data_IF_119106031568
#
_entry.id   IF_119106031568
#
_cell.length_a   1.000
_cell.length_b   1.000
_cell.length_c   1.000
_cell.angle_alpha   90.00
_cell.angle_beta   90.00
_cell.angle_gamma   90.00
#
_symmetry.space_group_name_H-M   'P 1'
#
loop_
_entity.id
_entity.type
_entity.pdbx_description
1 polymer ?
#
# COMPACT_ATOMS: atom_id res chain seq x y z
N UNK A 1 -15.72 -14.29 13.31
CA UNK A 1 -16.28 -14.77 11.74
C UNK A 1 -16.96 -13.70 11.09
N UNK A 2 -17.84 -13.15 11.37
CA UNK A 2 -18.46 -11.87 10.85
C UNK A 2 -17.24 -10.82 10.30
N UNK A 3 -16.64 -10.00 11.16
CA UNK A 3 -15.72 -9.24 10.43
C UNK A 3 -14.85 -9.34 9.19
N UNK A 4 -14.54 -11.22 9.21
CA UNK A 4 -13.56 -11.43 8.34
C UNK A 4 -13.92 -11.37 6.90
N UNK A 5 -15.85 -12.08 7.18
CA UNK A 5 -16.77 -12.00 5.90
C UNK A 5 -16.94 -10.62 5.11
N UNK A 6 -17.08 -9.78 6.28
CA UNK A 6 -16.88 -8.28 5.71
C UNK A 6 -16.00 -7.71 5.41
N UNK A 7 -14.92 -7.73 5.72
CA UNK A 7 -13.47 -7.11 5.47
C UNK A 7 -13.33 -8.00 3.94
N UNK A 8 -13.79 -9.33 3.73
CA UNK A 8 -13.50 -10.39 2.42
C UNK A 8 -14.35 -9.15 1.18
N UNK A 9 -15.59 -9.66 1.68
CA UNK A 9 -16.55 -9.02 0.74
C UNK A 9 -15.89 -7.42 0.56
N UNK A 10 -15.92 -6.88 0.89
CA UNK A 10 -15.34 -4.69 0.45
C UNK A 10 -13.69 -5.05 -0.19
N UNK A 11 -12.97 -6.22 0.20
CA UNK A 11 -12.16 -6.04 -0.64
C UNK A 11 -12.20 -6.87 -1.90
N UNK A 12 -13.03 -7.91 -2.28
CA UNK A 12 -13.69 -8.40 -3.35
C UNK A 12 -14.23 -6.98 -4.20
N UNK A 13 -15.16 -6.30 -3.68
CA UNK A 13 -15.66 -5.21 -4.27
C UNK A 13 -14.82 -4.18 -4.84
N UNK A 14 -13.71 -4.31 -3.98
CA UNK A 14 -12.36 -2.86 -4.12
C UNK A 14 -11.57 -3.51 -5.47
N UNK A 15 -11.54 -4.81 -5.47
CA UNK A 15 -10.78 -5.42 -6.64
C UNK A 15 -12.03 -5.49 -7.63
N UNK A 16 -12.92 -5.42 -7.59
CA UNK A 16 -14.15 -5.69 -9.09
C UNK A 16 -14.16 -4.20 -9.24
N UNK A 17 -14.08 -2.97 -8.58
CA UNK A 17 -14.35 -1.73 -9.03
C UNK A 17 -12.83 -1.26 -10.03
N UNK A 18 -11.58 -1.93 -8.84
CA UNK A 18 -10.43 -1.50 -9.75
C UNK A 18 -10.31 -1.51 -10.91
N UNK A 19 -10.84 -3.07 -11.71
CA UNK A 19 -10.49 -3.85 -12.54
C UNK A 19 -11.59 -2.86 -13.66
N UNK A 20 -12.72 -2.52 -13.35
CA UNK A 20 -14.04 -1.52 -13.57
C UNK A 20 -13.28 -0.77 -14.21
N UNK A 21 -12.71 0.56 -13.55
CA UNK A 21 -11.98 1.55 -13.79
C UNK A 21 -10.65 1.42 -14.46
N UNK A 22 -9.97 0.52 -14.73
CA UNK A 22 -8.80 0.61 -15.29
C UNK A 22 -8.77 0.72 -16.25
N UNK A 23 -9.90 0.20 -17.59
CA UNK A 23 -9.93 0.73 -18.85
C UNK A 23 -9.91 2.12 -19.25
N UNK A 24 -10.51 2.84 -18.28
CA UNK A 24 -10.86 4.22 -17.97
C UNK A 24 -9.88 5.24 -17.71
N UNK A 25 -8.67 4.77 -17.02
CA UNK A 25 -7.31 5.31 -16.70
C UNK A 25 -6.79 6.06 -17.81
N UNK A 26 -6.28 7.61 -17.73
CA UNK A 26 -5.56 8.31 -18.48
C UNK A 26 -4.57 8.41 -17.74
N UNK A 27 -3.44 7.81 -18.86
CA UNK A 27 -1.81 7.69 -18.03
C UNK A 27 -0.85 9.20 -18.04
N UNK A 28 -1.43 10.07 -18.80
CA UNK A 28 -1.12 11.59 -18.61
C UNK A 28 -1.53 12.03 -17.50
N UNK A 29 -2.78 11.76 -17.12
CA UNK A 29 -3.26 12.32 -15.97
C UNK A 29 -2.73 11.45 -14.48
N UNK A 30 -1.98 10.39 -14.47
CA UNK A 30 -1.53 9.91 -13.85
C UNK A 30 -0.44 11.05 -12.47
N UNK A 31 -0.80 11.10 -10.93
CA UNK A 31 0.23 11.55 -10.91
C UNK A 31 1.18 10.89 -10.30
N UNK A 32 2.25 11.56 -9.48
CA UNK A 32 3.55 10.83 -8.89
C UNK A 32 3.16 9.96 -7.45
N UNK A 33 2.22 10.30 -7.03
CA UNK A 33 1.27 9.55 -5.94
C UNK A 33 0.32 7.96 -6.53
N UNK A 34 -0.17 8.42 -7.26
CA UNK A 34 -0.43 7.01 -8.35
C UNK A 34 0.41 5.91 -8.88
N UNK A 35 1.15 6.58 -9.30
CA UNK A 35 2.79 5.81 -9.32
C UNK A 35 3.45 5.10 -8.19
N UNK A 36 3.21 5.96 -7.47
CA UNK A 36 4.03 5.35 -6.00
C UNK A 36 2.95 4.08 -5.07
N UNK A 37 1.88 4.83 -5.49
CA UNK A 37 0.86 3.47 -5.02
C UNK A 37 1.02 2.48 -5.52
N UNK A 38 0.74 2.22 -6.72
CA UNK A 38 1.01 0.95 -8.12
C UNK A 38 2.51 -0.06 -7.62
N UNK A 39 3.43 0.78 -6.84
CA UNK A 39 4.34 0.29 -6.91
C UNK A 39 4.44 -0.50 -5.30
N UNK A 40 3.75 0.16 -4.78
CA UNK A 40 3.79 -0.20 -3.25
C UNK A 40 2.87 -1.56 -3.23
N UNK A 41 1.60 -1.16 -3.71
CA UNK A 41 0.72 -2.68 -4.45
C UNK A 41 1.53 -3.46 -5.16
N UNK A 42 2.28 -3.82 -6.16
CA UNK A 42 3.00 -4.47 -6.77
C UNK A 42 3.81 -5.13 -5.48
N UNK A 43 4.60 -4.26 -4.63
CA UNK A 43 5.34 -5.15 -4.01
C UNK A 43 4.75 -5.79 -2.47
N UNK A 44 3.26 -5.79 -2.42
CA UNK A 44 2.58 -6.38 -1.46
C UNK A 44 2.80 -5.59 -0.15
N UNK A 45 2.90 -4.48 -0.40
CA UNK A 45 3.15 -3.30 0.84
C UNK A 45 1.25 -2.71 0.99
N UNK A 46 1.36 -2.76 2.43
CA UNK A 46 0.54 -1.47 3.20
C UNK A 46 0.33 -1.21 4.41
N UNK A 47 -0.19 -0.07 4.91
CA UNK A 47 -0.25 0.78 6.31
C UNK A 47 0.37 0.18 7.20
N UNK A 48 0.30 -1.08 7.65
CA UNK A 48 0.95 -1.71 8.52
C UNK A 48 2.18 -2.47 8.52
N UNK A 49 2.29 -3.14 7.08
CA UNK A 49 3.45 -4.28 6.92
C UNK A 49 4.67 -3.01 6.77
N UNK A 50 4.17 -1.84 6.32
CA UNK A 50 5.37 -0.88 6.15
C UNK A 50 5.67 -0.08 7.32
N UNK A 51 4.93 0.03 8.36
CA UNK A 51 4.95 0.80 9.58
C UNK A 51 5.47 -0.27 10.17
N UNK A 52 5.38 -1.79 10.44
CA UNK A 52 6.34 -2.89 10.94
C UNK A 52 7.82 -2.93 11.02
N UNK A 53 7.72 -3.21 9.45
CA UNK A 53 9.40 -2.84 8.65
C UNK A 53 10.18 -1.48 9.24
N UNK A 54 9.41 -0.32 8.99
CA UNK A 54 10.47 0.91 9.49
C UNK A 54 10.72 1.04 11.22
N UNK A 55 9.71 0.45 11.88
CA UNK A 55 9.77 0.38 13.20
C UNK A 55 10.66 -0.86 14.01
N UNK A 56 11.44 -1.67 12.57
CA UNK A 56 12.41 -2.82 13.37
C UNK A 56 13.63 -2.38 13.88
N UNK A 57 14.31 -3.07 14.57
CA UNK A 57 15.24 -2.60 15.08
C UNK A 57 15.87 -1.86 16.41
N UNK A 58 16.64 -1.52 16.73
CA UNK A 58 16.91 -0.80 18.18
C UNK A 58 16.66 0.27 17.92
N UNK A 59 15.93 1.21 18.77
CA UNK A 59 16.05 2.76 18.81
C UNK A 59 17.66 3.33 18.02
N UNK A 60 18.80 2.92 18.55
CA UNK A 60 19.83 3.01 18.35
C UNK A 60 20.07 2.75 16.69
N UNK A 61 19.88 2.00 16.10
CA UNK A 61 19.94 1.58 14.97
C UNK A 61 18.99 2.12 13.89
N UNK A 62 17.47 3.00 14.55
CA UNK A 62 16.85 3.56 13.39
C UNK A 62 17.11 4.77 13.46
N UNK A 63 18.34 5.14 14.90
CA UNK A 63 18.58 7.22 14.54
C UNK A 63 19.98 6.83 14.07
N UNK A 64 20.74 5.68 13.81
CA UNK A 64 21.84 5.55 13.08
C UNK A 64 21.58 5.93 11.77
N UNK A 65 20.63 5.24 11.07
CA UNK A 65 19.73 5.21 9.90
C UNK A 65 19.65 6.16 9.12
N UNK A 66 18.51 7.07 10.38
CA UNK A 66 18.05 8.34 9.99
C UNK A 66 19.36 9.45 9.71
N UNK A 67 20.60 9.42 10.64
CA UNK A 67 21.62 10.44 10.28
C UNK A 67 22.33 9.87 9.10
N UNK A 68 22.18 8.82 8.50
CA UNK A 68 23.18 7.99 7.66
C UNK A 68 22.39 8.62 6.04
N UNK A 69 21.05 9.23 6.20
CA UNK A 69 20.53 9.13 4.91
C UNK A 69 20.04 10.43 4.43
#
# INVERSE_FOLDING_TARGET
>A
MEYLEKSKHLQDQLRELRSEIEVLKVGEKQTELDHLHEEQVRLGENKYSTLRKVKSGSTKARVAFFEEL
#
